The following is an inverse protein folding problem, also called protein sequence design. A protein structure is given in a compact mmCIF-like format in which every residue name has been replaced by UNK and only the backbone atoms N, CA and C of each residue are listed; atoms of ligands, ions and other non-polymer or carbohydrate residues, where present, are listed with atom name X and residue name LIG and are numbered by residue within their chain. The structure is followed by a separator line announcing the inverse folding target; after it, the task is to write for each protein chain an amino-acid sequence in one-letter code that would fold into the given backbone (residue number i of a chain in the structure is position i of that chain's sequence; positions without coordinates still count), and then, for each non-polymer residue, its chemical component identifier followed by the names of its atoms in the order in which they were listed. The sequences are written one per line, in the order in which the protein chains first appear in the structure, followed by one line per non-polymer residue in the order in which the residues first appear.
data_IF_186230009032
#
_entry.id   IF_186230009032
#
_cell.length_a   1.000
_cell.length_b   1.000
_cell.length_c   1.000
_cell.angle_alpha   90.00
_cell.angle_beta   90.00
_cell.angle_gamma   90.00
#
_symmetry.space_group_name_H-M   'P 1'
#
loop_
_entity.id
_entity.type
_entity.pdbx_description
1 polymer ?
#
# COMPACT_ATOMS: atom_id res chain seq x y z
N UNK A 1 -8.20 4.95 7.98
CA UNK A 1 -8.08 3.98 6.38
C UNK A 1 -8.87 2.77 6.21
N UNK A 2 -9.38 2.50 5.01
CA UNK A 2 -9.93 1.06 5.33
C UNK A 2 -9.85 0.44 4.54
N UNK A 3 -9.36 -0.92 4.73
CA UNK A 3 -9.07 -2.37 3.39
C UNK A 3 -10.07 -3.04 3.34
N UNK A 4 -10.85 -2.98 1.99
CA UNK A 4 -11.32 -3.39 1.57
C UNK A 4 -10.93 -5.13 0.35
N UNK A 5 -11.74 -6.03 1.08
CA UNK A 5 -11.47 -7.25 0.77
C UNK A 5 -12.37 -8.05 0.46
N UNK A 6 -11.95 -8.64 -0.70
CA UNK A 6 -12.91 -9.84 -1.55
C UNK A 6 -13.26 -10.76 -0.51
N UNK A 7 -14.15 -11.66 -0.34
CA UNK A 7 -14.27 -12.73 0.63
C UNK A 7 -13.18 -14.09 0.28
N UNK A 8 -12.69 -14.22 -1.21
CA UNK A 8 -11.61 -14.72 -1.21
C UNK A 8 -10.47 -14.61 0.06
N UNK A 9 -9.66 -13.29 0.09
CA UNK A 9 -8.86 -12.96 0.21
C UNK A 9 -8.88 -12.40 1.58
N UNK A 10 -10.09 -12.44 2.33
CA UNK A 10 -10.50 -11.98 3.48
C UNK A 10 -9.63 -12.64 4.54
N UNK A 11 -10.13 -14.17 4.75
CA UNK A 11 -9.15 -14.80 5.51
C UNK A 11 -7.92 -14.44 6.29
N UNK A 12 -7.01 -14.48 4.40
CA UNK A 12 -5.27 -13.76 4.76
C UNK A 12 -5.43 -12.49 5.37
N UNK A 13 -5.86 -11.62 5.13
CA UNK A 13 -5.68 -10.57 5.11
C UNK A 13 -6.41 -10.09 6.81
N UNK A 14 -7.43 -10.51 7.02
CA UNK A 14 -8.09 -10.45 8.71
C UNK A 14 -6.80 -11.12 9.66
N UNK A 15 -6.02 -12.57 9.18
CA UNK A 15 -5.07 -12.73 9.66
C UNK A 15 -3.38 -12.45 9.91
N UNK A 16 -3.36 -11.35 8.72
CA UNK A 16 -2.28 -10.43 8.31
C UNK A 16 -2.30 -9.42 9.32
N UNK A 17 -3.77 -8.78 9.56
CA UNK A 17 -4.55 -7.48 10.22
C UNK A 17 -4.34 -7.80 11.77
N UNK A 18 -4.71 -8.90 12.04
CA UNK A 18 -4.60 -8.91 13.58
C UNK A 18 -3.28 -9.58 14.11
N UNK A 19 -2.24 -9.23 13.50
CA UNK A 19 -1.09 -9.74 13.45
C UNK A 19 -0.01 -7.96 13.59
N UNK A 20 -0.68 -7.04 13.09
CA UNK A 20 0.02 -5.78 12.34
C UNK A 20 -0.11 -5.05 13.94
N UNK A 21 0.91 -4.49 14.01
CA UNK A 21 1.23 -3.47 15.14
C UNK A 21 0.91 -2.33 14.86
N UNK A 22 0.51 -2.23 13.64
CA UNK A 22 -0.36 -0.55 12.64
C UNK A 22 -1.54 -0.25 13.63
N UNK A 23 -2.34 -1.95 13.94
CA UNK A 23 -3.57 -2.02 14.59
C UNK A 23 -3.76 -0.72 15.70
N UNK A 24 -2.97 -0.40 16.35
CA UNK A 24 -2.75 0.26 17.67
C UNK A 24 -2.26 1.73 17.46
N UNK A 25 -1.68 1.86 16.28
CA UNK A 25 -1.16 3.54 16.21
C UNK A 25 -1.82 4.15 14.76
N UNK A 26 -3.16 3.57 14.12
CA UNK A 26 -3.80 4.08 12.94
C UNK A 26 -5.44 3.74 13.67
N UNK A 27 -5.94 3.97 12.64
CA UNK A 27 -7.69 3.73 12.92
C UNK A 27 -7.43 3.01 11.16
N UNK A 28 -7.23 1.73 11.14
CA UNK A 28 -7.35 0.81 10.52
C UNK A 28 -8.61 -0.02 10.72
N UNK A 29 -9.44 -0.04 9.51
CA UNK A 29 -10.55 -0.96 9.17
C UNK A 29 -10.66 -1.90 8.33
N UNK A 30 -10.60 -3.48 8.16
CA UNK A 30 -10.86 -4.43 7.42
C UNK A 30 -12.10 -4.82 6.94
N UNK A 31 -12.85 -4.36 6.01
CA UNK A 31 -14.46 -4.61 5.56
C UNK A 31 -14.50 -5.40 4.59
N UNK A 32 -15.32 -6.65 4.67
CA UNK A 32 -15.44 -7.29 3.13
C UNK A 32 -17.11 -6.79 2.43
N UNK A 33 -15.94 -6.24 1.03
CA UNK A 33 -17.17 -6.42 0.03
C UNK A 33 -17.23 -6.93 -0.74
N UNK A 34 -18.22 -7.35 -0.98
CA UNK A 34 -18.85 -8.83 -2.34
C UNK A 34 -18.62 -8.18 -3.57
N UNK A 35 -18.73 -6.58 -3.34
CA UNK A 35 -18.70 -6.21 -5.19
C UNK A 35 -17.46 -6.19 -5.35
N UNK A 36 -16.53 -6.34 -4.88
CA UNK A 36 -15.17 -5.86 -5.66
C UNK A 36 -14.53 -7.17 -6.29
N UNK A 37 -14.30 -6.87 -7.24
CA UNK A 37 -13.59 -7.62 -8.26
C UNK A 37 -11.89 -8.18 -7.51
N UNK A 38 -11.34 -7.67 -7.21
CA UNK A 38 -9.97 -7.38 -6.14
C UNK A 38 -9.83 -6.30 -5.13
N UNK A 39 -9.49 -6.60 -4.06
CA UNK A 39 -9.43 -6.24 -2.68
C UNK A 39 -8.21 -5.21 -2.67
N UNK A 40 -8.39 -4.27 -2.30
CA UNK A 40 -7.56 -2.80 -2.06
C UNK A 40 -7.82 -2.18 -0.81
N UNK A 41 -6.92 -1.07 -0.62
CA UNK A 41 -6.94 0.17 0.14
C UNK A 41 -7.52 1.64 0.14
N UNK A 42 -8.11 2.00 0.74
CA UNK A 42 -9.09 2.43 0.71
C UNK A 42 -8.80 4.07 1.55
N UNK A 43 -8.45 5.33 0.97
CA UNK A 43 -8.26 6.55 2.04
C UNK A 43 -9.16 7.65 2.09
N UNK A 44 -9.89 7.96 3.02
CA UNK A 44 -10.14 9.26 3.23
C UNK A 44 -9.63 10.82 2.75
N UNK A 45 -10.16 11.19 1.95
CA UNK A 45 -9.54 12.42 1.49
C UNK A 45 -10.16 13.19 1.95
N UNK A 46 -9.18 15.09 1.94
CA UNK A 46 -10.24 15.68 2.73
C UNK A 46 -10.83 16.34 2.71
N UNK A 47 -11.92 15.73 1.32
CA UNK A 47 -13.39 16.41 1.66
C UNK A 47 -14.18 14.89 2.36
N UNK A 48 -13.57 14.23 2.64
CA UNK A 48 -14.11 12.96 3.55
C UNK A 48 -14.55 12.07 2.96
N UNK A 49 -14.52 11.61 1.44
CA UNK A 49 -14.73 10.62 0.52
C UNK A 49 -13.48 9.57 0.80
N UNK A 50 -14.30 8.08 0.70
CA UNK A 50 -13.13 7.28 0.96
C UNK A 50 -12.68 6.84 -1.21
N UNK A 51 -11.64 6.71 -1.49
CA UNK A 51 -11.46 6.66 -2.15
C UNK A 51 -10.23 5.65 -2.50
N UNK A 52 -9.84 4.33 -3.66
CA UNK A 52 -9.41 3.17 -3.48
C UNK A 52 -7.96 3.71 -4.24
N UNK A 53 -6.96 3.46 -3.52
CA UNK A 53 -5.64 4.17 -3.65
C UNK A 53 -4.94 3.25 -4.07
N UNK A 54 -4.69 1.93 -3.51
CA UNK A 54 -4.20 0.48 -4.26
C UNK A 54 -4.99 -0.61 -4.36
N UNK A 55 -4.76 -1.39 -5.24
CA UNK A 55 -5.37 -2.93 -5.37
C UNK A 55 -4.55 -3.62 -5.21
N UNK A 56 -4.97 -5.11 -4.75
CA UNK A 56 -4.50 -6.33 -5.09
C UNK A 56 -4.35 -6.48 -3.75
N UNK A 57 -4.07 -8.37 -3.26
CA UNK A 57 -3.71 -8.55 -1.99
C UNK A 57 -2.21 -8.39 -1.68
N UNK A 58 -1.30 -8.61 -2.86
CA UNK A 58 0.27 -8.53 -2.18
C UNK A 58 0.27 -7.09 -1.63
N UNK A 59 -0.40 -5.81 -2.02
CA UNK A 59 -0.07 -5.01 -2.02
C UNK A 59 -0.52 -4.26 -0.27
N UNK A 60 -1.87 -5.02 -0.18
CA UNK A 60 -2.44 -4.98 1.42
C UNK A 60 -1.72 -5.56 2.13
N UNK A 61 -0.72 -6.82 1.84
CA UNK A 61 -0.03 -7.59 2.63
C UNK A 61 1.34 -6.89 3.10
N UNK A 62 1.75 -6.21 1.95
CA UNK A 62 2.92 -5.41 2.12
C UNK A 62 2.89 -4.24 2.90
N UNK A 63 1.45 -3.55 2.66
CA UNK A 63 1.45 -2.55 3.82
C UNK A 63 1.65 -2.76 5.27
N UNK A 64 -0.24 -4.04 5.69
CA UNK A 64 0.34 -4.03 6.71
C UNK A 64 1.53 -5.31 7.74
N UNK A 65 2.74 -5.65 6.34
CA UNK A 65 3.76 -6.03 7.29
C UNK A 65 4.67 -4.84 7.42
N UNK A 66 4.57 -3.55 6.93
CA UNK A 66 5.98 -2.39 7.15
C UNK A 66 5.13 -1.21 7.12
N UNK A 67 3.89 -1.18 6.99
CA UNK A 67 3.71 0.64 6.74
C UNK A 67 3.99 0.87 5.58
N UNK A 68 4.32 0.22 4.78
CA UNK A 68 4.48 0.75 3.31
C UNK A 68 4.30 -0.37 2.06
N UNK A 69 3.86 0.32 0.75
CA UNK A 69 3.55 -0.61 -0.26
C UNK A 69 5.12 -0.56 -0.76
N UNK A 70 5.73 -1.96 -0.86
CA UNK A 70 6.55 -2.38 -1.68
C UNK A 70 6.69 -2.28 -3.14
N UNK A 71 7.24 -1.74 -4.22
CA UNK A 71 7.37 -1.63 -5.48
C UNK A 71 9.04 -2.74 -5.62
N UNK A 72 8.92 -3.96 -5.79
CA UNK A 72 10.30 -4.53 -6.08
C UNK A 72 10.64 -4.94 -7.90
N UNK A 73 11.30 -4.74 -8.55
CA UNK A 73 11.82 -4.43 -9.94
C UNK A 73 10.36 -4.69 -10.81
N UNK A 74 10.07 -3.11 -10.19
CA UNK A 74 8.81 -2.66 -11.37
C UNK A 74 8.64 -1.17 -10.66
N UNK A 75 9.96 -0.74 -10.39
CA UNK A 75 9.57 0.87 -10.33
C UNK A 75 8.92 1.50 -12.05
N UNK A 76 7.71 2.09 -11.87
CA UNK A 76 7.68 3.24 -13.07
C UNK A 76 8.14 4.20 -13.45
N UNK A 77 9.07 4.45 -12.89
CA UNK A 77 10.20 5.58 -12.97
C UNK A 77 11.65 5.00 -12.73
N UNK A 78 11.68 3.56 -12.98
CA UNK A 78 12.74 3.37 -13.22
C UNK A 78 13.27 3.05 -14.80
N UNK A 79 14.42 4.13 -15.48
CA UNK A 79 14.18 3.13 -16.82
C UNK A 79 14.85 2.17 -16.55
N UNK A 80 13.66 0.83 -17.10
CA UNK A 80 14.57 -0.59 -17.35
C UNK A 80 15.29 -1.08 -17.68
N UNK A 81 15.82 -0.29 -18.82
CA UNK A 81 17.30 -0.21 -19.24
C UNK A 81 18.73 0.19 -18.98
N UNK A 82 18.34 1.06 -17.29
CA UNK A 82 20.02 1.83 -16.84
C UNK A 82 20.14 1.26 -15.36
N UNK A 83 19.39 1.15 -14.77
CA UNK A 83 19.31 0.89 -13.45
C UNK A 83 19.58 1.94 -12.60
N UNK A 84 19.11 3.10 -12.92
CA UNK A 84 19.44 4.38 -13.14
C UNK A 84 17.96 4.73 -12.45
N UNK A 85 17.44 5.02 -10.91
CA UNK A 85 16.43 5.76 -10.09
C UNK A 85 16.34 7.10 -10.65
N UNK A 86 14.94 7.60 -11.04
CA UNK A 86 14.88 8.76 -11.20
C UNK A 86 14.21 9.50 -9.75
N UNK A 87 14.84 9.78 -8.56
CA UNK A 87 14.63 10.46 -7.35
C UNK A 87 13.65 11.19 -7.31
N UNK A 88 13.98 12.59 -8.51
CA UNK A 88 13.14 13.69 -8.63
C UNK A 88 11.66 13.47 -9.22
N UNK A 89 10.97 12.34 -9.90
CA UNK A 89 9.81 11.87 -10.00
C UNK A 89 9.16 11.09 -8.86
N UNK A 90 9.88 10.01 -7.94
CA UNK A 90 9.73 9.60 -7.18
C UNK A 90 9.32 10.01 -5.30
N UNK A 91 8.49 11.65 -5.54
CA UNK A 91 7.98 12.71 -4.46
C UNK A 91 7.16 12.01 -3.11
N UNK A 92 6.69 10.53 -3.89
CA UNK A 92 6.18 9.73 -3.01
C UNK A 92 6.35 8.20 -2.94
N UNK A 93 7.82 8.13 -3.08
CA UNK A 93 8.26 6.70 -3.17
C UNK A 93 9.89 6.76 -2.18
N UNK A 94 10.34 6.17 -0.79
CA UNK A 94 11.51 6.27 -0.23
C UNK A 94 12.11 4.86 -1.08
N UNK A 95 13.48 5.27 -1.80
CA UNK A 95 14.03 4.56 -2.82
C UNK A 95 15.36 4.10 -2.25
N UNK A 96 15.52 2.54 -2.11
CA UNK A 96 16.18 1.91 -1.26
C UNK A 96 17.53 2.00 -2.29
N UNK A 97 18.59 2.64 -2.57
CA UNK A 97 19.73 2.64 -3.69
C UNK A 97 20.00 1.27 -3.50
N UNK A 98 20.78 1.17 -5.04
CA UNK A 98 21.14 0.15 -5.41
C UNK A 98 20.37 -1.82 -6.07
N UNK A 99 19.07 -1.69 -5.60
CA UNK A 99 18.73 -2.77 -6.22
C UNK A 99 17.23 -2.57 -6.67
N UNK A 100 16.61 -1.08 -7.19
CA UNK A 100 15.60 -0.60 -8.22
C UNK A 100 14.55 -1.00 -7.07
N UNK A 101 14.57 -1.51 -5.83
CA UNK A 101 13.48 -1.73 -4.92
C UNK A 101 12.95 -0.25 -4.73
N UNK A 102 11.87 -0.19 -4.88
CA UNK A 102 10.60 0.81 -4.46
C UNK A 102 9.28 1.46 -3.15
N UNK A 103 9.81 1.81 -2.50
CA UNK A 103 8.84 1.50 -1.16
C UNK A 103 7.97 2.54 -1.12
N UNK A 104 6.77 2.76 -1.62
CA UNK A 104 5.70 3.94 -1.41
C UNK A 104 5.57 4.29 0.20
N UNK A 105 6.78 4.37 0.86
CA UNK A 105 7.01 5.12 1.98
C UNK A 105 5.52 6.06 2.45
N UNK A 106 5.01 6.14 3.18
CA UNK A 106 3.87 7.44 3.80
C UNK A 106 4.88 8.24 4.38
N UNK A 107 5.12 8.95 4.10
CA UNK A 107 4.90 10.18 5.49
C UNK A 107 3.62 10.58 5.47
N UNK A 108 3.26 10.31 6.84
CA UNK A 108 2.14 10.21 7.20
C UNK A 108 1.90 11.63 7.81
N UNK A 109 2.72 12.72 7.44
CA UNK A 109 2.74 13.70 8.04
C UNK A 109 3.32 14.66 6.66
N UNK A 110 2.38 15.18 5.81
CA UNK A 110 2.04 16.47 5.42
C UNK A 110 1.11 17.02 6.82
N UNK A 111 1.55 17.51 7.56
CA UNK A 111 1.29 18.39 8.85
C UNK A 111 0.22 19.86 8.28
#
# INVERSE_FOLDING_TARGET
MDIRTTERDYPVISKAFRKCSLQQKEDITVTRDSSLSESCIMVKTDEGTLTAWTFGRKNILSYLQHGAVFIRNRCPFSLFSMGKCRTNRCQLYHIRNQTGDCALIWNLFIQ
#
